data_IF_197179003701
#
_entry.id   IF_197179003701
#
_cell.length_a   1.000
_cell.length_b   1.000
_cell.length_c   1.000
_cell.angle_alpha   90.00
_cell.angle_beta   90.00
_cell.angle_gamma   90.00
#
_symmetry.space_group_name_H-M   'P 1'
#
loop_
_entity.id
_entity.type
_entity.pdbx_description
1 polymer ?
#
# COMPACT_ATOMS: atom_id res chain seq x y z
N UNK A 1 -19.56 2.29 21.26
CA UNK A 1 -18.31 1.14 20.73
C UNK A 1 -17.73 1.37 19.28
N UNK A 2 -18.46 0.98 18.74
CA UNK A 2 -18.44 1.21 17.32
C UNK A 2 -17.89 2.82 16.84
N UNK A 3 -18.08 3.80 17.61
CA UNK A 3 -17.75 5.44 17.38
C UNK A 3 -16.10 5.22 17.67
N UNK A 4 -15.45 4.64 18.65
CA UNK A 4 -14.11 5.00 19.33
C UNK A 4 -13.48 3.40 18.39
N UNK A 5 -13.51 2.24 18.04
CA UNK A 5 -12.88 1.45 16.91
C UNK A 5 -13.08 2.72 15.74
N UNK A 6 -13.30 3.24 14.92
CA UNK A 6 -13.24 3.82 13.75
C UNK A 6 -12.36 4.89 14.24
N UNK A 7 -11.67 5.79 14.96
CA UNK A 7 -11.03 7.10 15.30
C UNK A 7 -9.73 6.24 15.46
N UNK A 8 -9.47 5.10 15.89
CA UNK A 8 -8.13 4.26 16.23
C UNK A 8 -7.56 3.46 14.90
N UNK A 9 -8.67 3.21 13.89
CA UNK A 9 -8.25 3.12 12.85
C UNK A 9 -7.56 4.33 11.50
N UNK A 10 -7.48 5.17 12.25
CA UNK A 10 -7.65 6.87 11.53
C UNK A 10 -6.03 6.89 12.32
N UNK A 11 -5.13 6.48 13.07
CA UNK A 11 -3.75 6.38 13.26
C UNK A 11 -2.61 5.61 12.38
N UNK A 12 -3.13 5.93 11.19
CA UNK A 12 -1.90 6.02 10.34
C UNK A 12 -0.38 6.37 10.24
N UNK A 13 0.25 5.25 11.07
CA UNK A 13 2.14 5.75 11.02
C UNK A 13 2.52 6.37 10.12
N UNK A 14 2.87 7.49 9.95
CA UNK A 14 3.20 8.01 8.71
C UNK A 14 5.07 7.94 9.18
N UNK A 15 5.07 6.65 8.35
CA UNK A 15 7.19 6.67 8.63
C UNK A 15 7.57 7.56 7.78
N UNK A 16 8.69 8.01 9.18
CA UNK A 16 9.43 9.33 8.26
C UNK A 16 11.01 8.97 8.11
N UNK A 17 11.30 9.17 6.94
CA UNK A 17 12.51 8.97 6.30
C UNK A 17 13.33 9.65 6.96
N UNK A 18 14.47 9.25 8.10
CA UNK A 18 15.73 9.41 8.64
C UNK A 18 16.57 9.56 8.07
N UNK A 19 17.42 10.13 7.87
CA UNK A 19 18.91 10.83 6.83
C UNK A 19 19.53 11.58 8.07
N UNK A 20 20.95 11.03 7.81
CA UNK A 20 21.95 11.10 8.60
C UNK A 20 22.72 12.14 8.33
N UNK A 21 22.91 13.69 9.12
CA UNK A 21 22.84 14.78 8.11
C UNK A 21 25.09 14.68 8.61
N UNK A 22 25.75 13.96 9.44
CA UNK A 22 26.60 13.63 9.41
C UNK A 22 27.51 12.98 8.41
N UNK A 23 26.72 12.06 7.82
CA UNK A 23 27.22 11.15 6.95
C UNK A 23 26.68 11.60 5.24
N UNK A 24 26.33 12.40 5.21
CA UNK A 24 25.75 13.00 3.78
C UNK A 24 26.91 13.63 3.58
N UNK A 25 27.17 13.56 2.00
CA UNK A 25 28.39 14.24 1.39
C UNK A 25 27.81 15.87 0.92
N UNK A 26 27.12 15.90 0.45
CA UNK A 26 25.88 16.87 -0.50
C UNK A 26 25.65 18.13 0.64
N UNK A 27 26.12 19.69 0.86
CA UNK A 27 25.28 20.54 1.40
C UNK A 27 24.63 21.11 0.72
N UNK A 28 23.62 20.23 0.39
CA UNK A 28 22.31 20.75 -0.39
C UNK A 28 21.00 20.76 0.40
N UNK A 29 20.26 21.56 0.42
CA UNK A 29 18.77 22.10 1.06
C UNK A 29 18.38 20.45 0.82
N UNK A 30 18.13 19.96 2.13
CA UNK A 30 17.87 18.37 2.48
C UNK A 30 16.17 18.52 2.16
N UNK A 31 15.84 19.64 2.90
CA UNK A 31 13.98 19.86 2.72
C UNK A 31 13.53 20.10 1.29
N UNK A 32 14.22 19.87 0.43
CA UNK A 32 13.96 20.71 -0.71
C UNK A 32 14.36 19.55 -2.02
N UNK A 33 15.44 18.49 -1.59
CA UNK A 33 15.70 17.66 -2.42
C UNK A 33 14.24 16.36 -1.94
N UNK A 34 14.29 16.45 -0.42
CA UNK A 34 12.76 14.81 -0.39
C UNK A 34 11.99 15.40 -0.61
N UNK A 35 11.50 16.86 -0.63
CA UNK A 35 10.21 16.90 -1.76
C UNK A 35 10.44 16.71 -3.21
N UNK A 36 11.23 17.29 -4.01
CA UNK A 36 11.85 16.58 -5.36
C UNK A 36 11.42 14.92 -5.57
N UNK A 37 12.50 14.16 -4.47
CA UNK A 37 12.26 12.95 -4.60
C UNK A 37 10.82 12.41 -4.13
N UNK A 38 10.15 12.98 -3.36
CA UNK A 38 8.93 12.29 -2.85
C UNK A 38 8.30 12.85 -4.25
N UNK A 39 8.01 13.65 -4.85
CA UNK A 39 7.15 13.57 -6.42
C UNK A 39 7.43 13.31 -7.73
N UNK A 40 8.67 13.02 -7.59
CA UNK A 40 9.11 11.72 -8.42
C UNK A 40 8.33 10.82 -8.31
N UNK A 41 8.41 10.30 -6.54
CA UNK A 41 7.89 8.76 -6.00
C UNK A 41 6.41 8.84 -6.49
N UNK A 42 5.67 9.90 -6.59
CA UNK A 42 4.16 10.09 -6.97
C UNK A 42 3.76 9.01 -8.27
N UNK A 43 4.50 9.50 -9.00
CA UNK A 43 4.52 8.79 -10.64
C UNK A 43 3.86 7.25 -10.71
N UNK A 44 4.34 7.14 -9.07
CA UNK A 44 3.55 5.61 -9.44
C UNK A 44 1.93 5.05 -9.30
N UNK A 45 1.66 4.64 -10.25
CA UNK A 45 -0.03 4.35 -9.90
C UNK A 45 -0.36 3.79 -9.44
N UNK A 46 -0.80 4.16 -8.10
CA UNK A 46 -1.27 3.44 -7.03
C UNK A 46 -2.72 2.88 -7.55
N UNK A 47 -3.40 3.78 -8.09
CA UNK A 47 -5.08 2.94 -8.14
C UNK A 47 -4.77 1.92 -9.29
N UNK A 48 -3.47 1.85 -9.90
CA UNK A 48 -3.68 0.86 -10.84
C UNK A 48 -3.02 -0.75 -10.16
N UNK A 49 -2.13 -0.36 -9.27
CA UNK A 49 -1.88 -1.38 -8.45
C UNK A 49 -2.48 -2.10 -7.58
N UNK A 50 -4.01 -0.98 -7.04
CA UNK A 50 -4.90 -1.39 -5.84
C UNK A 50 -6.01 -2.06 -7.18
N UNK A 51 -6.04 -1.76 -8.26
CA UNK A 51 -6.94 -2.68 -9.26
C UNK A 51 -7.00 -3.75 -9.20
N UNK A 52 -5.24 -4.02 -10.02
CA UNK A 52 -4.93 -5.17 -10.02
C UNK A 52 -4.44 -6.16 -9.47
N UNK A 53 -4.52 -5.97 -7.70
CA UNK A 53 -4.45 -7.02 -6.36
C UNK A 53 -5.81 -6.75 -5.85
N UNK A 54 -7.17 -6.20 -5.88
CA UNK A 54 -8.22 -6.55 -5.80
C UNK A 54 -9.13 -6.96 -6.60
N UNK A 55 -8.71 -7.40 -7.98
CA UNK A 55 -8.79 -7.90 -8.85
C UNK A 55 -8.53 -9.42 -8.88
N UNK A 56 -7.45 -9.77 -8.29
CA UNK A 56 -6.83 -10.87 -8.34
C UNK A 56 -7.35 -11.63 -7.01
N UNK A 57 -7.14 -10.87 -5.88
CA UNK A 57 -7.97 -11.39 -4.83
C UNK A 57 -9.35 -12.02 -4.92
N UNK A 58 -10.29 -10.54 -5.27
CA UNK A 58 -11.45 -10.41 -5.51
C UNK A 58 -11.79 -12.13 -5.76
N UNK A 59 -11.13 -11.94 -7.03
CA UNK A 59 -11.55 -13.50 -7.90
C UNK A 59 -11.23 -15.17 -7.47
N UNK A 60 -9.84 -15.06 -6.69
CA UNK A 60 -9.76 -16.27 -6.16
C UNK A 60 -10.51 -16.33 -4.63
N UNK A 61 -10.93 -15.25 -3.95
CA UNK A 61 -12.08 -15.39 -3.06
C UNK A 61 -13.32 -15.73 -3.47
N UNK A 62 -13.66 -15.19 -4.72
CA UNK A 62 -14.98 -15.54 -5.30
C UNK A 62 -14.92 -17.21 -5.62
N UNK A 63 -13.90 -17.71 -6.17
CA UNK A 63 -14.02 -19.12 -6.24
C UNK A 63 -13.94 -20.17 -5.49
N UNK A 64 -13.37 -20.07 -4.06
CA UNK A 64 -13.07 -20.26 -2.93
C UNK A 64 -14.59 -20.42 -2.05
N UNK A 65 -15.06 -18.72 -2.32
CA UNK A 65 -16.51 -18.59 -1.38
C UNK A 65 -17.67 -19.79 -2.36
N UNK A 66 -17.26 -19.70 -3.54
CA UNK A 66 -18.45 -20.49 -4.35
C UNK A 66 -18.06 -22.32 -4.31
N UNK A 67 -16.98 -22.92 -4.07
CA UNK A 67 -16.73 -24.19 -3.94
C UNK A 67 -17.15 -24.23 -2.32
N UNK A 68 -16.71 -23.70 -1.29
CA UNK A 68 -17.55 -23.79 0.45
C UNK A 68 -19.28 -24.05 -0.38
N UNK A 69 -19.61 -22.67 -0.96
CA UNK A 69 -21.32 -23.03 -0.93
C UNK A 69 -22.07 -24.45 -1.74
N UNK A 70 -21.24 -24.99 -2.60
CA UNK A 70 -21.77 -25.76 -3.43
C UNK A 70 -21.50 -27.12 -2.64
N UNK A 71 -20.42 -27.10 -1.26
CA UNK A 71 -20.67 -28.12 -0.29
C UNK A 71 -21.59 -27.98 0.89
N UNK A 72 -21.91 -26.62 1.33
CA UNK A 72 -22.93 -26.87 2.12
C UNK A 72 -24.52 -25.89 1.53
N UNK A 73 -24.90 -26.04 0.41
CA UNK A 73 -26.12 -25.47 0.10
C UNK A 73 -26.38 -24.07 0.27
N UNK A 74 -25.27 -23.76 0.34
CA UNK A 74 -25.69 -22.54 0.18
C UNK A 74 -25.76 -21.75 -1.31
N UNK A 75 -26.63 -21.10 -1.30
CA UNK A 75 -26.81 -19.95 -2.78
C UNK A 75 -25.20 -19.65 -3.17
N UNK A 76 -24.43 -20.40 -4.64
CA UNK A 76 -23.58 -20.36 -4.99
C UNK A 76 -23.51 -19.13 -5.45
N UNK A 77 -24.13 -18.44 -6.07
CA UNK A 77 -23.91 -16.92 -6.64
C UNK A 77 -24.03 -16.10 -5.48
N UNK A 78 -24.59 -15.99 -4.22
CA UNK A 78 -24.50 -15.21 -3.16
C UNK A 78 -23.08 -15.06 -2.15
N UNK A 79 -22.77 -16.55 -2.53
CA UNK A 79 -21.46 -16.86 -2.04
C UNK A 79 -20.55 -15.81 -2.41
N UNK A 80 -20.82 -16.13 -4.08
CA UNK A 80 -19.24 -15.76 -5.10
C UNK A 80 -19.64 -14.11 -4.84
N UNK A 81 -20.19 -13.47 -4.74
CA UNK A 81 -20.09 -12.15 -4.52
C UNK A 81 -19.91 -11.55 -3.73
N UNK A 82 -20.24 -12.39 -2.15
CA UNK A 82 -19.49 -11.67 -0.72
C UNK A 82 -17.85 -12.17 -1.02
N UNK A 83 -17.91 -13.08 -1.59
CA UNK A 83 -16.21 -13.49 -1.98
C UNK A 83 -15.86 -12.51 -2.44
N UNK A 84 -15.78 -11.85 -3.41
CA UNK A 84 -16.08 -10.75 -4.39
C UNK A 84 -15.47 -9.75 -3.68
N UNK A 85 -16.06 -9.33 -3.53
CA UNK A 85 -16.43 -7.90 -2.49
C UNK A 85 -15.32 -8.19 -1.05
N UNK A 86 -14.88 -9.30 -0.29
CA UNK A 86 -14.02 -9.78 0.76
C UNK A 86 -13.32 -8.89 -0.05
N UNK A 87 -12.50 -10.12 -0.48
CA UNK A 87 -11.05 -10.16 -1.67
C UNK A 87 -10.72 -8.96 -2.32
N UNK A 88 -11.66 -8.68 -2.77
CA UNK A 88 -11.85 -6.80 -3.35
C UNK A 88 -11.22 -5.88 -2.49
N UNK A 89 -11.45 -6.09 -1.05
CA UNK A 89 -10.89 -4.70 -0.03
C UNK A 89 -10.23 -5.23 0.54
N UNK A 90 -10.01 -6.60 0.23
CA UNK A 90 -8.08 -6.96 1.07
C UNK A 90 -7.64 -7.07 -0.09
N UNK A 91 -7.73 -7.15 -1.32
CA UNK A 91 -6.49 -7.10 -2.22
C UNK A 91 -6.23 -5.23 -2.49
N UNK A 92 -7.00 -4.34 -2.68
CA UNK A 92 -7.01 -2.99 -2.68
C UNK A 92 -6.17 -2.51 -2.06
N UNK A 93 -6.35 -3.35 -0.13
CA UNK A 93 -5.44 -2.97 0.69
C UNK A 93 -3.82 -3.33 0.53
N UNK A 94 -3.91 -4.65 0.18
CA UNK A 94 -2.40 -5.24 0.19
C UNK A 94 -1.52 -4.35 -1.21
N UNK A 95 -2.47 -3.89 -2.74
CA UNK A 95 -1.86 -2.94 -3.33
C UNK A 95 -1.44 -1.94 -2.97
N UNK A 96 -2.18 -1.56 -1.88
CA UNK A 96 -1.73 0.09 -1.67
C UNK A 96 -0.53 0.31 -0.94
N UNK A 97 -0.27 -1.03 0.24
CA UNK A 97 0.39 -1.31 1.01
C UNK A 97 2.27 -1.58 0.11
N UNK A 98 2.03 -2.36 -1.07
CA UNK A 98 2.90 -2.42 -1.89
C UNK A 98 3.15 -1.45 -2.65
N UNK A 99 2.50 -0.68 -3.29
CA UNK A 99 2.70 0.68 -3.97
C UNK A 99 3.52 1.82 -3.02
N UNK A 100 3.06 1.66 -2.07
CA UNK A 100 3.70 2.63 -0.31
C UNK A 100 5.07 2.47 -0.42
N UNK A 101 5.20 0.68 -0.57
CA UNK A 101 6.66 0.28 0.03
C UNK A 101 7.33 0.57 -1.50
N UNK A 102 6.60 0.52 -2.46
CA UNK A 102 8.01 0.99 -4.06
C UNK A 102 7.69 2.56 -4.05
N UNK A 103 7.05 3.73 -3.51
CA UNK A 103 7.53 4.89 -3.34
C UNK A 103 8.29 4.96 -2.14
N UNK A 104 8.51 4.43 -0.92
CA UNK A 104 9.44 4.70 -0.17
C UNK A 104 10.79 4.46 -0.68
N UNK A 105 10.80 3.15 -1.52
CA UNK A 105 11.78 2.37 -2.19
C UNK A 105 12.51 3.72 -3.12
N UNK A 106 11.67 4.13 -3.80
CA UNK A 106 12.16 5.36 -5.01
C UNK A 106 12.85 6.75 -4.10
N UNK A 107 12.27 7.11 -3.19
CA UNK A 107 12.12 8.27 -2.64
C UNK A 107 13.84 7.92 -1.88
N UNK A 108 14.07 6.83 -1.54
CA UNK A 108 15.14 6.39 -0.56
C UNK A 108 16.23 6.56 -2.12
N UNK A 109 16.37 5.66 -2.68
CA UNK A 109 17.09 5.50 -4.41
C UNK A 109 17.53 7.00 -4.19
N UNK A 110 16.49 7.73 -4.84
CA UNK A 110 16.48 9.52 -5.37
C UNK A 110 17.76 9.99 -4.24
N UNK A 111 16.90 9.53 -2.52
CA UNK A 111 18.14 10.67 -1.95
C UNK A 111 19.46 10.12 -1.55
N UNK A 112 19.89 8.97 -1.69
CA UNK A 112 20.89 7.96 -2.01
C UNK A 112 22.01 8.74 -2.87
N UNK A 113 21.25 8.84 -4.08
CA UNK A 113 21.80 9.25 -5.69
C UNK A 113 22.19 11.01 -5.44
N UNK A 114 21.45 11.40 -4.38
CA UNK A 114 22.09 12.50 -4.25
C UNK A 114 22.92 12.74 -2.94
N UNK A 115 23.82 11.55 -2.55
CA UNK A 115 24.50 11.77 -1.14
C UNK A 115 24.05 11.61 0.11
N UNK A 116 23.08 12.31 0.42
CA UNK A 116 22.16 11.26 1.52
C UNK A 116 22.28 10.27 1.79
N UNK A 117 23.17 10.05 3.16
CA UNK A 117 22.75 8.72 3.76
C UNK A 117 21.20 8.62 4.50
N UNK A 118 20.65 7.52 3.98
CA UNK A 118 19.15 7.43 4.43
C UNK A 118 19.51 6.16 5.54
N UNK A 119 18.99 6.50 6.88
CA UNK A 119 18.69 5.17 7.48
C UNK A 119 17.61 4.65 7.72
N UNK A 120 17.41 3.02 7.65
CA UNK A 120 16.62 2.47 7.87
C UNK A 120 15.51 2.25 9.08
#
# INVERSE_FOLDING_TARGET
MLKILFVVLLTGCASKIIIDPKASTTPGNIYLDQIECERISEEVQYPAEMAKSAAIQGAASALLSAWIASKTGVSVKSAATAGLASGAIVGSGSGALSAYQRRQAIVKTCLNGRGYKVLE
#
